data_IF_723366299449
#
_entry.id   IF_723366299449
#
_cell.length_a   1.000
_cell.length_b   1.000
_cell.length_c   1.000
_cell.angle_alpha   90.00
_cell.angle_beta   90.00
_cell.angle_gamma   90.00
#
_symmetry.space_group_name_H-M   'P 1'
#
loop_
_entity.id
_entity.type
_entity.pdbx_description
1 polymer ?
#
# COMPACT_ATOMS: atom_id res chain seq x y z
N UNK A 1 11.84 12.12 13.49
CA UNK A 1 11.38 11.28 13.92
C UNK A 1 10.29 10.92 12.13
N UNK A 2 10.70 9.44 11.81
CA UNK A 2 9.67 9.29 10.95
C UNK A 2 8.74 7.86 11.44
N UNK A 3 7.90 8.30 10.55
CA UNK A 3 7.02 6.93 10.65
C UNK A 3 7.38 5.59 9.99
N UNK A 4 7.46 4.82 10.98
CA UNK A 4 7.94 3.57 10.29
C UNK A 4 7.52 2.41 9.60
N UNK A 5 5.81 2.64 10.03
CA UNK A 5 4.68 2.20 9.83
C UNK A 5 3.51 2.83 8.99
N UNK A 6 2.98 2.08 7.72
CA UNK A 6 2.23 2.75 7.24
C UNK A 6 0.89 1.81 7.50
N UNK A 7 -0.24 2.17 8.43
CA UNK A 7 -1.54 1.65 8.59
C UNK A 7 -1.74 0.87 7.47
N UNK A 8 -3.21 0.05 7.56
CA UNK A 8 -3.62 -0.56 6.75
C UNK A 8 -4.18 0.60 5.42
N UNK A 9 -4.20 0.58 4.20
CA UNK A 9 -3.78 1.25 3.31
C UNK A 9 -5.36 2.55 3.58
N UNK A 10 -6.25 1.75 3.83
CA UNK A 10 -7.49 2.48 3.90
C UNK A 10 -8.22 1.57 5.53
N UNK A 11 -8.15 2.37 5.90
CA UNK A 11 -9.18 2.29 7.32
C UNK A 11 -10.69 2.90 7.02
N UNK A 12 -11.56 2.20 6.96
CA UNK A 12 -12.83 3.21 6.69
C UNK A 12 -13.32 4.23 7.31
N UNK A 13 -13.18 3.90 8.48
CA UNK A 13 -13.64 4.94 9.17
C UNK A 13 -13.11 5.54 9.74
N UNK A 14 -11.37 5.81 9.01
CA UNK A 14 -10.79 6.94 9.21
C UNK A 14 -10.18 8.06 8.26
N UNK A 15 -11.18 7.60 7.36
CA UNK A 15 -11.18 8.97 6.21
C UNK A 15 -12.31 9.67 6.93
N UNK A 16 -12.50 10.81 6.82
CA UNK A 16 -13.69 11.71 7.03
C UNK A 16 -13.69 12.29 4.99
N UNK A 17 -14.79 13.17 4.99
CA UNK A 17 -15.56 13.03 3.45
C UNK A 17 -14.42 14.19 3.07
N UNK A 18 -13.24 14.77 3.95
CA UNK A 18 -12.16 15.87 2.85
C UNK A 18 -11.42 14.71 2.52
N UNK A 19 -10.44 14.22 2.95
CA UNK A 19 -9.76 13.43 3.03
C UNK A 19 -9.77 12.18 2.03
N UNK A 20 -10.91 11.59 1.86
CA UNK A 20 -11.56 10.45 0.96
C UNK A 20 -11.21 11.52 -0.25
N UNK A 21 -11.98 12.95 -0.72
CA UNK A 21 -12.50 13.46 -2.01
C UNK A 21 -11.28 13.37 -1.79
N UNK A 22 -10.24 14.37 -1.60
CA UNK A 22 -8.98 14.78 -2.20
C UNK A 22 -8.48 13.64 -2.51
N UNK A 23 -7.98 12.47 -1.88
CA UNK A 23 -7.50 11.28 -1.82
C UNK A 23 -7.78 10.43 -3.58
N UNK A 24 -9.66 10.29 -4.13
CA UNK A 24 -9.96 10.08 -4.76
C UNK A 24 -9.65 11.07 -5.92
N UNK A 25 -9.85 12.57 -5.92
CA UNK A 25 -9.17 13.51 -6.99
C UNK A 25 -7.78 13.83 -7.45
N UNK A 26 -6.82 13.43 -6.15
CA UNK A 26 -5.72 13.84 -6.70
C UNK A 26 -5.02 12.39 -7.18
N UNK A 27 -5.79 11.35 -6.74
CA UNK A 27 -4.66 9.96 -7.59
C UNK A 27 -4.96 9.62 -8.84
N UNK A 28 -6.37 10.27 -9.24
CA UNK A 28 -6.37 9.57 -10.85
C UNK A 28 -6.30 8.44 -11.05
N UNK A 29 -6.11 7.32 -9.68
CA UNK A 29 -6.50 5.66 -9.61
C UNK A 29 -7.54 5.35 -10.54
N UNK A 30 -6.93 4.05 -11.37
CA UNK A 30 -7.88 3.24 -12.27
C UNK A 30 -8.57 2.70 -10.89
N UNK A 31 -7.98 2.11 -9.71
CA UNK A 31 -8.69 1.00 -8.76
C UNK A 31 -8.29 1.63 -7.38
N UNK A 32 -8.82 1.48 -6.53
CA UNK A 32 -8.75 1.70 -4.87
C UNK A 32 -8.61 0.59 -4.55
N UNK A 33 -7.89 -0.10 -3.62
CA UNK A 33 -7.97 -1.24 -2.83
C UNK A 33 -7.31 -0.75 -1.30
N UNK A 34 -7.83 -1.85 -0.18
CA UNK A 34 -7.60 -1.16 0.84
C UNK A 34 -7.27 -2.86 1.75
N UNK A 35 -6.46 -2.78 1.03
CA UNK A 35 -5.09 -3.67 2.24
C UNK A 35 -4.27 -4.44 0.95
N UNK A 36 -3.18 -5.41 1.43
CA UNK A 36 -2.02 -5.83 0.43
C UNK A 36 -2.78 -6.84 -0.18
N UNK A 37 -3.66 -7.39 0.38
CA UNK A 37 -4.16 -8.63 -0.22
C UNK A 37 -5.19 -8.07 -1.31
N UNK A 38 -5.48 -7.55 -1.08
CA UNK A 38 -6.67 -6.67 -2.51
C UNK A 38 -5.90 -6.30 -3.32
N UNK A 39 -4.70 -5.26 -2.89
CA UNK A 39 -4.00 -5.32 -4.07
C UNK A 39 -2.89 -6.50 -5.09
N UNK A 40 -2.88 -7.54 -4.15
CA UNK A 40 -2.33 -9.04 -4.68
C UNK A 40 -2.98 -9.17 -5.66
N UNK A 41 -4.35 -9.46 -5.44
CA UNK A 41 -5.40 -10.17 -6.18
C UNK A 41 -5.75 -9.20 -7.20
N UNK A 42 -5.33 -7.62 -6.98
CA UNK A 42 -5.60 -7.23 -8.46
C UNK A 42 -4.98 -7.41 -9.43
N UNK A 43 -3.40 -7.37 -8.87
CA UNK A 43 -2.83 -8.06 -10.11
C UNK A 43 -2.50 -9.15 -9.88
N UNK A 44 -3.69 -10.47 -10.01
CA UNK A 44 -3.99 -11.42 -10.39
C UNK A 44 -2.86 -12.61 -9.34
N UNK A 45 -1.84 -11.97 -9.01
CA UNK A 45 -0.62 -13.17 -8.13
C UNK A 45 -1.17 -13.83 -7.01
N UNK A 46 -0.93 -14.60 -6.74
CA UNK A 46 -1.65 -15.48 -5.65
C UNK A 46 -0.63 -15.19 -4.12
N UNK A 47 -0.65 -15.83 -3.25
CA UNK A 47 0.13 -15.82 -2.27
C UNK A 47 1.65 -16.48 -2.35
N UNK A 48 1.38 -17.98 -2.74
CA UNK A 48 2.38 -18.68 -3.54
C UNK A 48 3.48 -18.06 -4.38
N UNK A 49 2.46 -17.06 -5.07
CA UNK A 49 3.81 -16.43 -6.00
C UNK A 49 3.86 -15.52 -5.84
N UNK A 50 4.09 -14.78 -4.65
CA UNK A 50 4.12 -13.33 -4.04
C UNK A 50 5.22 -13.52 -2.90
N UNK A 51 4.86 -15.27 -2.48
CA UNK A 51 5.73 -15.67 -1.23
C UNK A 51 7.42 -16.09 -2.06
N UNK A 52 7.21 -16.74 -3.51
CA UNK A 52 8.48 -17.24 -4.15
C UNK A 52 9.34 -16.01 -4.49
N UNK A 53 8.58 -14.64 -5.16
CA UNK A 53 9.21 -13.72 -5.28
C UNK A 53 9.80 -12.86 -4.20
N UNK A 54 9.10 -12.73 -2.65
CA UNK A 54 10.11 -12.07 -2.15
C UNK A 54 10.67 -13.36 -1.37
N UNK A 55 11.02 -14.45 -1.81
CA UNK A 55 11.53 -15.66 -0.85
C UNK A 55 11.36 -15.93 0.39
N UNK A 56 9.88 -15.87 0.86
CA UNK A 56 9.47 -16.28 2.14
C UNK A 56 8.67 -17.25 1.82
N UNK A 57 8.35 -17.67 3.20
CA UNK A 57 7.37 -18.93 3.22
C UNK A 57 5.87 -18.49 2.67
N UNK A 58 5.13 -19.10 2.72
CA UNK A 58 3.56 -18.66 2.22
C UNK A 58 3.16 -18.07 3.61
N UNK A 59 3.70 -19.19 4.55
CA UNK A 59 2.40 -18.32 5.66
C UNK A 59 3.25 -17.11 5.99
N UNK A 60 4.39 -16.98 6.05
CA UNK A 60 5.06 -15.40 6.62
C UNK A 60 4.36 -14.09 5.42
N UNK A 61 3.22 -14.66 4.18
CA UNK A 61 3.19 -13.31 3.53
C UNK A 61 1.73 -13.75 3.65
N UNK A 62 1.12 -14.51 4.54
CA UNK A 62 -0.33 -14.46 4.99
C UNK A 62 -0.52 -13.93 6.40
N UNK A 63 0.61 -14.07 7.15
CA UNK A 63 0.33 -12.98 8.61
C UNK A 63 0.88 -11.70 7.99
N UNK A 64 1.52 -11.47 6.94
CA UNK A 64 1.56 -10.09 6.36
C UNK A 64 0.45 -8.96 6.32
N UNK A 65 -0.54 -10.42 5.61
CA UNK A 65 -1.73 -9.24 4.88
C UNK A 65 -2.69 -9.46 6.10
N UNK A 66 -2.51 -9.99 6.95
CA UNK A 66 -3.43 -10.13 8.01
C UNK A 66 -3.18 -8.75 8.87
N UNK A 67 -1.83 -8.32 9.16
CA UNK A 67 -1.55 -7.62 9.91
C UNK A 67 -2.32 -6.38 9.67
N UNK A 68 -1.94 -5.82 11.06
CA UNK A 68 -3.13 -3.77 10.77
C UNK A 68 -2.04 -3.00 10.76
N UNK A 69 -0.83 -3.05 10.82
CA UNK A 69 0.19 -2.23 10.18
C UNK A 69 1.75 -2.99 9.88
N UNK A 70 2.04 -2.18 8.76
CA UNK A 70 2.76 -2.40 7.44
C UNK A 70 4.42 -1.12 7.41
N UNK A 71 5.45 -1.67 7.55
CA UNK A 71 6.43 -1.06 7.48
C UNK A 71 6.56 -0.42 5.79
N UNK A 72 7.30 0.96 5.84
CA UNK A 72 6.98 1.39 4.46
C UNK A 72 7.87 0.32 3.68
N UNK A 73 9.42 0.07 4.36
CA UNK A 73 9.93 -0.94 3.61
C UNK A 73 9.30 -2.22 3.05
N UNK A 74 8.07 -2.80 3.93
CA UNK A 74 7.37 -3.90 3.47
C UNK A 74 6.27 -3.23 2.42
N UNK A 75 5.50 -2.60 2.51
CA UNK A 75 4.71 -2.25 1.12
C UNK A 75 6.03 -1.76 0.12
N UNK A 76 6.74 -1.24 0.52
CA UNK A 76 7.61 -1.22 -0.88
C UNK A 76 8.18 -2.35 -1.72
N UNK A 77 8.41 -3.37 -1.09
CA UNK A 77 8.77 -4.78 -1.67
C UNK A 77 7.70 -5.32 -1.71
N UNK A 78 6.37 -5.60 -1.48
CA UNK A 78 5.42 -6.32 -1.77
C UNK A 78 5.24 -5.50 -3.38
N UNK A 79 4.99 -4.00 -3.43
CA UNK A 79 4.76 -3.58 -4.73
C UNK A 79 5.40 -3.93 -5.50
N UNK A 80 6.67 -3.80 -5.46
CA UNK A 80 7.78 -3.98 -6.25
C UNK A 80 7.73 -5.64 -6.87
N UNK A 81 7.36 -6.61 -5.64
CA UNK A 81 7.52 -7.95 -6.24
C UNK A 81 6.37 -8.47 -6.97
N UNK A 82 5.24 -6.94 -6.98
CA UNK A 82 3.74 -7.59 -7.71
C UNK A 82 4.14 -7.04 -9.21
N UNK A 83 4.99 -6.27 -9.67
CA UNK A 83 5.46 -5.54 -10.78
C UNK A 83 6.01 -3.66 -10.95
N UNK A 84 4.96 -3.41 -9.77
CA UNK A 84 4.96 -1.94 -9.65
C UNK A 84 6.28 -1.24 -9.12
N UNK A 85 5.83 0.10 -8.70
CA UNK A 85 6.87 0.63 -7.99
C UNK A 85 5.95 1.66 -7.04
N UNK A 86 6.17 2.12 -5.84
CA UNK A 86 5.19 2.78 -4.88
C UNK A 86 5.95 4.02 -5.05
N UNK A 87 5.03 4.71 -5.03
CA UNK A 87 4.89 6.53 -5.10
C UNK A 87 4.35 7.11 -3.43
N UNK A 88 4.83 7.76 -3.08
CA UNK A 88 4.39 8.32 -2.23
C UNK A 88 4.17 9.63 -2.29
N UNK A 89 2.97 10.44 -1.81
CA UNK A 89 2.64 11.71 -2.59
C UNK A 89 2.00 12.44 -1.10
N UNK A 90 2.75 13.06 -0.47
CA UNK A 90 1.59 14.22 0.37
C UNK A 90 0.93 15.25 0.06
N UNK A 91 0.02 15.03 0.07
CA UNK A 91 -1.64 15.92 -0.95
C UNK A 91 -1.80 17.12 0.34
N UNK A 92 -1.32 18.23 0.23
CA UNK A 92 -1.73 19.68 0.78
C UNK A 92 -2.86 20.31 0.04
N UNK A 93 -3.34 21.46 0.58
CA UNK A 93 -4.27 22.19 -0.23
C UNK A 93 -3.52 22.63 -1.35
N UNK A 94 -3.68 22.70 -2.88
CA UNK A 94 -3.02 23.05 -4.08
C UNK A 94 -1.54 22.77 -3.76
N UNK A 95 -1.34 21.60 -3.38
CA UNK A 95 -0.20 21.26 -3.70
C UNK A 95 0.03 19.59 -3.76
N UNK A 96 0.85 19.21 -4.35
CA UNK A 96 1.06 17.56 -3.79
C UNK A 96 2.63 17.13 -3.76
N UNK A 97 3.59 16.71 -2.63
CA UNK A 97 5.01 16.77 -2.28
C UNK A 97 5.10 15.25 -2.52
N UNK A 98 6.22 14.51 -3.56
CA UNK A 98 6.46 13.28 -3.65
C UNK A 98 7.36 13.12 -2.24
N UNK A 99 7.13 12.06 -1.92
CA UNK A 99 8.13 11.59 -0.66
C UNK A 99 9.45 10.91 -1.24
N UNK A 100 10.38 10.93 -1.43
CA UNK A 100 11.61 9.87 -1.61
C UNK A 100 11.97 8.61 -0.16
N UNK A 101 11.78 7.64 -0.79
CA UNK A 101 11.92 6.95 0.49
C UNK A 101 13.33 6.12 0.85
N UNK A 102 14.04 7.12 0.29
CA UNK A 102 15.56 6.64 0.34
C UNK A 102 16.28 7.84 1.07
#
# INVERSE_FOLDING_TARGET
>A
MGYRTARKLVGPSVLDPYRRKVLLASANASAIVRSLAELRRHCRVTQVVLAERLERAQASISALEAADDHLLSTVDAVVSALGGRLELVAVFRGERIALALS
#
